data_IF_825714713452
#
_entry.id   IF_825714713452
#
_cell.length_a   1.000
_cell.length_b   1.000
_cell.length_c   1.000
_cell.angle_alpha   90.00
_cell.angle_beta   90.00
_cell.angle_gamma   90.00
#
_symmetry.space_group_name_H-M   'P 1'
#
loop_
_entity.id
_entity.type
_entity.pdbx_description
1 polymer ?
#
# COMPACT_ATOMS: atom_id res chain seq x y z
N UNK A 1 4.56 -19.38 -10.39
CA UNK A 1 4.79 -18.20 -10.42
C UNK A 1 3.19 -17.66 -9.38
N UNK A 2 3.19 -17.68 -8.00
CA UNK A 2 2.13 -17.24 -7.29
C UNK A 2 1.90 -16.12 -6.76
N UNK A 3 1.35 -15.24 -7.70
CA UNK A 3 0.59 -13.89 -7.60
C UNK A 3 -0.74 -14.42 -6.65
N UNK A 4 -0.46 -14.20 -5.62
CA UNK A 4 -2.17 -14.93 -4.69
C UNK A 4 -3.70 -14.05 -5.48
N UNK A 5 -4.36 -15.05 -5.54
CA UNK A 5 -5.40 -14.79 -5.94
C UNK A 5 -6.73 -14.16 -4.75
N UNK A 6 -6.10 -13.95 -3.83
CA UNK A 6 -6.99 -12.83 -2.74
C UNK A 6 -5.95 -12.59 -2.18
N UNK A 7 -6.23 -11.29 -0.86
CA UNK A 7 -5.74 -10.70 0.05
C UNK A 7 -6.58 -11.27 1.65
N UNK A 8 -5.41 -11.06 2.94
CA UNK A 8 -5.70 -11.07 3.77
C UNK A 8 -6.60 -9.69 4.39
N UNK A 9 -7.59 -9.66 4.77
CA UNK A 9 -8.15 -8.21 5.24
C UNK A 9 -8.42 -8.50 6.93
N UNK A 10 -7.99 -7.95 8.01
CA UNK A 10 -8.44 -8.57 9.55
C UNK A 10 -10.16 -8.19 9.78
N UNK A 11 -10.00 -9.23 10.01
CA UNK A 11 -11.87 -9.20 10.66
C UNK A 11 -12.39 -7.60 11.33
N UNK A 12 -11.70 -7.63 12.19
CA UNK A 12 -11.66 -6.26 13.38
C UNK A 12 -11.30 -4.94 12.46
N UNK A 13 -11.21 -4.66 11.31
CA UNK A 13 -10.85 -3.87 10.13
C UNK A 13 -11.47 -2.59 10.44
N UNK A 14 -12.90 -2.52 10.77
CA UNK A 14 -14.24 -1.51 10.85
C UNK A 14 -13.61 -0.92 12.59
N UNK A 15 -12.89 -1.64 13.56
CA UNK A 15 -12.85 -1.67 14.89
C UNK A 15 -11.36 -1.08 15.26
N UNK A 16 -10.25 -0.98 14.16
CA UNK A 16 -9.26 -0.95 14.36
C UNK A 16 -9.31 0.91 14.51
N UNK A 17 -8.29 1.32 15.47
CA UNK A 17 -7.88 2.52 16.09
C UNK A 17 -7.47 3.55 14.48
N UNK A 18 -7.09 2.90 14.05
CA UNK A 18 -6.72 3.57 12.59
C UNK A 18 -7.52 4.10 11.39
N UNK A 19 -8.11 2.59 11.34
CA UNK A 19 -9.47 3.18 10.40
C UNK A 19 -10.54 3.60 11.03
N UNK A 20 -10.93 3.56 12.04
CA UNK A 20 -11.85 4.64 12.72
C UNK A 20 -11.39 6.31 12.68
N UNK A 21 -9.85 6.43 12.85
CA UNK A 21 -9.35 7.87 12.69
C UNK A 21 -9.64 7.98 11.09
N UNK A 22 -9.43 7.05 9.72
CA UNK A 22 -9.46 7.73 9.03
C UNK A 22 -10.67 8.27 8.42
N UNK A 23 -11.83 7.23 9.08
CA UNK A 23 -12.90 7.20 8.58
C UNK A 23 -13.82 8.55 9.31
N UNK A 24 -13.31 9.19 10.67
CA UNK A 24 -13.76 10.29 11.50
C UNK A 24 -13.01 11.68 10.41
N UNK A 25 -12.08 11.42 9.16
CA UNK A 25 -11.91 12.31 7.84
C UNK A 25 -12.72 12.36 6.81
N UNK A 26 -13.06 13.79 6.54
CA UNK A 26 -13.80 14.25 5.25
C UNK A 26 -12.85 13.77 3.99
N UNK A 27 -13.74 12.16 3.58
CA UNK A 27 -13.64 11.36 1.98
C UNK A 27 -12.65 10.26 2.84
N UNK A 28 -13.14 9.92 4.52
CA UNK A 28 -11.62 9.03 4.42
C UNK A 28 -12.75 7.53 4.23
N UNK A 29 -13.56 7.29 3.98
CA UNK A 29 -14.10 6.20 3.27
C UNK A 29 -13.87 6.02 2.19
N UNK A 30 -13.57 6.61 0.96
CA UNK A 30 -12.89 6.91 0.13
C UNK A 30 -11.36 6.49 -0.27
N UNK A 31 -10.59 7.03 1.20
CA UNK A 31 -9.34 6.21 1.46
C UNK A 31 -9.04 5.39 1.62
N UNK A 32 -10.22 4.62 2.68
CA UNK A 32 -10.22 3.01 2.85
C UNK A 32 -10.67 2.29 2.02
N UNK A 33 -11.15 2.92 1.04
CA UNK A 33 -11.24 1.60 -0.19
C UNK A 33 -10.51 2.11 -0.85
N UNK A 34 -9.37 2.89 -1.42
CA UNK A 34 -7.86 2.95 -1.86
C UNK A 34 -6.85 2.11 -0.92
N UNK A 35 -6.96 1.81 0.35
CA UNK A 35 -6.34 1.15 0.89
C UNK A 35 -6.51 -0.65 1.30
N UNK A 36 -7.69 -1.12 0.93
CA UNK A 36 -8.17 -2.24 0.64
C UNK A 36 -7.76 -2.66 -1.22
N UNK A 37 -8.25 -1.96 -2.07
CA UNK A 37 -7.46 -2.20 -3.32
C UNK A 37 -6.15 -1.96 -3.18
N UNK A 38 -5.52 -1.47 -2.43
CA UNK A 38 -3.63 -1.06 -2.56
C UNK A 38 -3.10 -2.95 -1.83
N UNK A 39 -3.98 -3.63 -0.93
CA UNK A 39 -3.67 -4.78 -0.18
C UNK A 39 -4.04 -5.29 -1.77
N UNK A 40 -5.32 -5.84 -2.35
CA UNK A 40 -5.23 -6.74 -3.34
C UNK A 40 -3.98 -6.33 -4.25
N UNK A 41 -3.87 -5.09 -5.30
CA UNK A 41 -2.83 -4.83 -5.53
C UNK A 41 -1.27 -5.21 -5.47
N UNK A 42 -1.00 -5.39 -3.93
CA UNK A 42 0.02 -5.99 -3.88
C UNK A 42 0.09 -7.46 -3.58
N UNK A 43 -1.05 -7.53 -3.45
CA UNK A 43 -1.00 -9.46 -3.39
C UNK A 43 -0.94 -10.22 -4.90
N UNK A 44 -1.60 -9.35 -5.74
CA UNK A 44 -1.80 -9.70 -6.95
C UNK A 44 -0.48 -9.66 -7.99
N UNK A 45 0.28 -8.77 -7.45
CA UNK A 45 1.65 -8.25 -8.38
C UNK A 45 3.15 -8.78 -7.08
N UNK A 46 2.59 -9.10 -6.50
CA UNK A 46 3.80 -9.71 -5.54
C UNK A 46 4.79 -8.82 -5.22
N UNK A 47 4.31 -7.42 -4.29
CA UNK A 47 5.26 -6.33 -4.08
C UNK A 47 5.24 -6.25 -2.76
N UNK A 48 4.99 -7.13 -2.03
CA UNK A 48 5.28 -7.38 -0.36
C UNK A 48 4.99 -5.73 0.58
N UNK A 49 3.75 -5.35 -0.25
CA UNK A 49 3.33 -4.01 0.73
C UNK A 49 3.67 -2.70 -0.24
N UNK A 50 4.64 -2.90 -1.29
CA UNK A 50 5.01 -1.72 -1.85
C UNK A 50 4.14 -1.57 -3.02
N UNK A 51 3.51 -0.26 -2.72
CA UNK A 51 2.67 0.40 -3.92
C UNK A 51 3.54 1.61 -4.78
N UNK A 52 3.59 1.45 -5.85
CA UNK A 52 4.30 2.64 -6.56
C UNK A 52 3.36 3.88 -7.04
N UNK A 53 3.73 5.00 -7.06
CA UNK A 53 2.98 6.14 -7.28
C UNK A 53 1.89 6.36 -8.58
N UNK A 54 2.89 5.46 -9.51
CA UNK A 54 1.97 5.29 -10.88
C UNK A 54 0.74 4.39 -10.83
N UNK A 55 0.58 3.56 -9.56
CA UNK A 55 -0.65 2.52 -9.65
C UNK A 55 -1.52 3.38 -9.00
N UNK A 56 -1.37 4.33 -8.04
CA UNK A 56 -2.01 4.99 -7.34
C UNK A 56 -3.72 5.27 -7.78
N UNK A 57 -3.41 5.42 -9.16
CA UNK A 57 -5.00 5.93 -10.00
C UNK A 57 -5.57 4.88 -10.27
N UNK A 58 -4.70 3.15 -10.72
CA UNK A 58 -5.27 2.25 -10.58
C UNK A 58 -6.22 1.18 -9.40
N UNK A 59 -5.62 1.89 -8.26
CA UNK A 59 -6.15 1.12 -6.80
C UNK A 59 -7.46 2.37 -6.79
N UNK A 60 -8.00 3.14 -7.52
CA UNK A 60 -8.65 4.44 -7.06
C UNK A 60 -8.61 5.51 -6.13
N UNK A 61 -7.70 5.52 -5.75
CA UNK A 61 -6.58 6.64 -5.00
C UNK A 61 -6.18 7.65 -5.54
N UNK A 62 -6.69 9.14 -4.92
CA UNK A 62 -5.77 10.31 -4.88
C UNK A 62 -4.85 10.82 -4.29
N UNK A 63 -4.08 11.60 -4.37
CA UNK A 63 -3.02 12.33 -3.35
C UNK A 63 -3.67 12.44 -1.94
N UNK A 64 -4.91 13.18 -2.46
CA UNK A 64 -5.48 13.50 -0.68
C UNK A 64 -5.47 11.95 0.04
N UNK A 65 -6.09 10.91 -1.28
CA UNK A 65 -6.14 9.61 0.02
C UNK A 65 -4.84 9.14 0.62
N UNK A 66 -3.86 9.22 -0.16
CA UNK A 66 -3.11 8.34 -0.31
C UNK A 66 -1.91 9.44 1.33
N UNK A 67 -2.24 10.65 0.84
CA UNK A 67 -1.91 11.65 2.64
C UNK A 67 -2.31 11.11 3.78
N UNK A 68 -4.08 10.84 3.65
CA UNK A 68 -4.77 10.54 4.62
C UNK A 68 -4.47 9.36 5.29
N UNK A 69 -3.92 8.06 4.70
CA UNK A 69 -3.45 6.96 5.06
C UNK A 69 -2.32 7.03 5.42
N UNK A 70 -1.17 7.81 5.09
CA UNK A 70 0.20 7.81 5.89
C UNK A 70 -0.57 8.56 7.07
N UNK A 71 -1.08 9.74 7.02
CA UNK A 71 -1.62 10.41 8.21
C UNK A 71 -2.22 9.74 9.27
N UNK A 72 -3.06 8.78 9.12
CA UNK A 72 -3.25 7.62 9.92
C UNK A 72 -2.22 6.51 10.31
N UNK A 73 -0.88 6.17 9.38
CA UNK A 73 -0.43 5.29 9.51
C UNK A 73 -0.16 3.74 9.11
N UNK A 74 -1.56 3.56 8.03
CA UNK A 74 -1.89 2.85 7.47
C UNK A 74 -1.02 2.71 5.84
N UNK A 75 -0.32 3.43 5.39
CA UNK A 75 0.67 3.54 4.44
C UNK A 75 2.05 4.17 5.08
N UNK A 76 3.18 4.12 4.46
CA UNK A 76 4.72 4.60 5.06
C UNK A 76 5.11 5.59 3.62
N UNK A 77 5.36 6.07 3.45
CA UNK A 77 5.81 7.14 2.61
C UNK A 77 7.19 6.44 1.78
N UNK A 78 7.53 6.21 0.37
CA UNK A 78 8.44 5.90 0.54
C UNK A 78 8.60 6.28 -1.40
N UNK A 79 10.25 6.82 -1.81
CA UNK A 79 10.56 7.13 -2.91
C UNK A 79 9.99 6.50 -3.99
N UNK A 80 9.21 7.03 -4.63
CA UNK A 80 8.38 6.57 -6.04
C UNK A 80 7.26 6.05 -5.59
N UNK A 81 6.52 5.87 -4.37
CA UNK A 81 5.49 5.18 -3.97
C UNK A 81 4.84 5.46 -2.71
N UNK A 82 4.62 4.36 -1.58
CA UNK A 82 3.98 4.21 -0.47
C UNK A 82 4.53 2.32 -0.29
N UNK A 83 4.62 2.19 1.13
CA UNK A 83 4.73 0.68 1.38
C UNK A 83 3.32 0.46 3.05
N UNK A 84 2.81 -0.52 2.43
CA UNK A 84 1.43 -0.56 3.49
C UNK A 84 1.88 -1.50 4.37
N UNK A 85 1.52 -0.55 6.27
CA UNK A 85 2.14 -1.03 7.10
C UNK A 85 1.80 -2.26 7.79
N UNK A 86 2.92 -3.21 7.61
CA UNK A 86 2.63 -4.79 8.37
C UNK A 86 2.60 -5.78 7.16
N UNK A 87 3.07 -5.14 6.25
CA UNK A 87 1.61 -6.15 4.98
C UNK A 87 2.46 -7.66 5.23
N UNK A 88 3.71 -7.22 5.33
CA UNK A 88 4.67 -9.14 5.23
C UNK A 88 4.48 -9.69 6.47
N UNK A 89 3.83 -8.95 8.03
CA UNK A 89 3.35 -9.92 9.28
C UNK A 89 2.43 -10.28 9.12
N UNK A 90 1.20 -10.26 8.04
CA UNK A 90 -0.47 -10.45 7.96
C UNK A 90 -0.31 -11.50 6.69
N UNK A 91 0.50 -11.06 5.15
CA UNK A 91 0.80 -11.44 4.30
C UNK A 91 1.55 -12.65 3.96
N UNK A 92 1.13 -13.73 3.83
CA UNK A 92 2.86 -14.79 3.05
C UNK A 92 3.25 -14.17 2.30
N UNK A 93 4.95 -14.31 2.61
CA UNK A 93 5.78 -13.83 1.94
C UNK A 93 6.56 -14.58 1.44
N UNK A 94 6.65 -14.88 0.15
CA UNK A 94 7.69 -15.89 -0.47
C UNK A 94 9.53 -15.35 -0.44
N UNK A 95 10.53 -15.71 -0.74
CA UNK A 95 11.97 -14.98 -1.20
C UNK A 95 11.56 -14.61 -2.65
N UNK A 96 10.60 -15.04 -3.63
CA UNK A 96 11.01 -14.94 -4.78
C UNK A 96 9.53 -13.05 -5.00
N UNK A 97 8.72 -12.91 -3.92
CA UNK A 97 8.13 -11.77 -3.79
C UNK A 97 8.99 -10.75 -3.04
N UNK A 98 10.23 -11.13 -2.25
CA UNK A 98 10.52 -10.33 -1.70
C UNK A 98 11.52 -9.70 -2.78
N UNK A 99 11.94 -10.45 -3.51
CA UNK A 99 13.50 -10.14 -4.30
C UNK A 99 12.48 -9.31 -5.56
N UNK A 100 11.29 -9.24 -5.93
CA UNK A 100 10.36 -8.51 -7.01
C UNK A 100 10.09 -6.92 -5.96
N UNK A 101 9.34 -7.27 -4.61
CA UNK A 101 9.27 -6.00 -3.89
C UNK A 101 10.65 -5.15 -3.89
N UNK A 102 12.06 -5.93 -3.75
CA UNK A 102 13.09 -5.21 -3.86
C UNK A 102 13.13 -4.18 -5.01
N UNK A 103 13.48 -5.25 -6.33
CA UNK A 103 13.45 -4.66 -7.47
C UNK A 103 12.73 -3.65 -7.73
N UNK A 104 10.80 -3.69 -7.45
CA UNK A 104 10.38 -2.44 -7.68
C UNK A 104 10.74 -1.29 -6.67
N UNK A 105 11.07 -1.05 -5.65
CA UNK A 105 11.39 -0.51 -4.90
C UNK A 105 12.61 0.07 -5.30
N UNK A 106 14.10 0.11 -5.40
CA UNK A 106 15.04 0.08 -6.09
C UNK A 106 14.70 0.77 -7.63
N UNK A 107 13.81 0.12 -8.59
CA UNK A 107 13.29 1.07 -9.72
C UNK A 107 13.25 2.40 -9.64
N UNK A 108 11.97 1.84 -8.48
CA UNK A 108 11.44 3.42 -8.07
C UNK A 108 11.85 4.16 -7.24
N UNK A 109 12.93 4.45 -6.66
CA UNK A 109 14.24 5.06 -5.95
C UNK A 109 14.99 5.84 -7.17
N UNK A 110 15.61 4.84 -7.92
CA UNK A 110 16.22 5.02 -9.39
C UNK A 110 15.51 6.27 -9.95
N UNK A 111 14.02 6.04 -10.64
CA UNK A 111 13.35 6.77 -10.97
C UNK A 111 12.95 8.31 -10.43
N UNK A 112 12.77 7.77 -9.10
CA UNK A 112 12.62 9.22 -8.51
C UNK A 112 12.93 9.85 -7.58
N UNK A 113 13.78 9.02 -6.71
CA UNK A 113 15.14 9.81 -5.73
C UNK A 113 16.21 11.03 -6.08
N UNK A 114 16.25 10.81 -7.85
CA UNK A 114 17.01 11.66 -8.33
C UNK A 114 16.32 13.07 -9.05
N UNK A 115 14.83 13.22 -7.88
CA UNK A 115 14.52 14.30 -8.48
C UNK A 115 14.01 15.19 -7.26
N UNK A 116 14.02 14.72 -6.35
CA UNK A 116 14.63 15.54 -4.78
C UNK A 116 16.10 16.57 -4.18
N UNK A 117 16.00 16.44 -5.26
CA UNK A 117 17.91 17.48 -5.63
C UNK A 117 17.88 18.17 -5.82
#
# INVERSE_FOLDING_TARGET
MASLSWVRVDAALASNHKTLALLGQKGGDRALNTYIFGLGHCASQGTDGFIPTAALGLIHGTARAAQQLVEVGLWHPLPGGWDVNDYTDYQPSDDESKARSEKARKAAEARWGARNV
#
